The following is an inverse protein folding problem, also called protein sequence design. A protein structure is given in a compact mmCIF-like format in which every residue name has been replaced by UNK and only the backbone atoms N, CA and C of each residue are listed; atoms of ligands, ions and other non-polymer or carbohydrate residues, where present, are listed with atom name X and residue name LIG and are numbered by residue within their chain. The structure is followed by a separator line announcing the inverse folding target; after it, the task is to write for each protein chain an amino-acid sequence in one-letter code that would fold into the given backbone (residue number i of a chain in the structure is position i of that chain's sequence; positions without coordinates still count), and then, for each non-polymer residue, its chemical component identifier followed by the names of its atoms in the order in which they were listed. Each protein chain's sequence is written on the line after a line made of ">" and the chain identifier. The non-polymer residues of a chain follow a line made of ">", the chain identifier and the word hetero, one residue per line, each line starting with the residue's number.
data_IF_893206253128
#
_entry.id   IF_893206253128
#
_cell.length_a   1.000
_cell.length_b   1.000
_cell.length_c   1.000
_cell.angle_alpha   90.00
_cell.angle_beta   90.00
_cell.angle_gamma   90.00
#
_symmetry.space_group_name_H-M   'P 1'
#
loop_
_entity.id
_entity.type
_entity.pdbx_description
1 polymer ?
#
# COMPACT_ATOMS: atom_id res chain seq x y z
N UNK A 1 -14.64 -8.27 12.33
CA UNK A 1 -14.29 -8.69 10.51
C UNK A 1 -14.06 -10.12 11.27
N UNK A 2 -14.76 -11.31 11.23
CA UNK A 2 -14.30 -12.38 10.54
C UNK A 2 -14.43 -13.16 9.10
N UNK A 3 -14.73 -11.85 8.52
CA UNK A 3 -15.43 -12.54 6.78
C UNK A 3 -13.53 -12.88 6.10
N UNK A 4 -12.38 -12.63 6.43
CA UNK A 4 -11.25 -12.09 6.20
C UNK A 4 -10.33 -13.17 7.23
N UNK A 5 -9.63 -14.21 6.50
CA UNK A 5 -8.56 -14.53 7.60
C UNK A 5 -7.58 -14.18 7.31
N UNK A 6 -7.12 -14.22 8.63
CA UNK A 6 -5.28 -13.11 8.89
C UNK A 6 -4.39 -13.90 7.97
N UNK A 7 -4.01 -14.83 7.59
CA UNK A 7 -3.06 -15.20 6.57
C UNK A 7 -3.60 -14.64 4.96
N UNK A 8 -4.55 -14.52 4.70
CA UNK A 8 -5.46 -14.32 3.35
C UNK A 8 -5.49 -12.80 3.05
N UNK A 9 -5.81 -12.23 4.16
CA UNK A 9 -5.71 -10.64 3.97
C UNK A 9 -3.70 -10.20 4.08
N UNK A 10 -3.03 -11.09 5.04
CA UNK A 10 -1.19 -10.53 4.99
C UNK A 10 -1.25 -11.02 3.37
N UNK A 11 -1.27 -12.08 2.76
CA UNK A 11 -1.03 -12.44 1.47
C UNK A 11 -1.71 -11.65 0.38
N UNK A 12 -2.84 -11.07 0.49
CA UNK A 12 -3.53 -10.06 -0.54
C UNK A 12 -2.13 -8.56 -0.53
N UNK A 13 -2.00 -8.39 0.87
CA UNK A 13 -1.23 -7.13 0.75
C UNK A 13 -0.27 -7.63 0.11
N UNK A 14 0.57 -8.55 0.41
CA UNK A 14 1.94 -8.45 0.05
C UNK A 14 1.59 -8.61 -1.98
N UNK A 15 0.70 -9.24 -2.30
CA UNK A 15 0.81 -9.08 -3.82
C UNK A 15 0.39 -7.66 -4.43
N UNK A 16 -0.55 -7.15 -3.62
CA UNK A 16 -0.77 -5.76 -4.04
C UNK A 16 0.37 -5.01 -3.78
N UNK A 17 1.29 -5.07 -2.75
CA UNK A 17 2.65 -4.49 -2.55
C UNK A 17 3.19 -5.02 -3.71
N UNK A 18 3.73 -5.84 -4.13
CA UNK A 18 4.37 -6.38 -5.35
C UNK A 18 4.22 -6.04 -6.79
N UNK A 19 2.63 -5.86 -6.95
CA UNK A 19 2.36 -5.51 -7.87
C UNK A 19 2.45 -3.94 -8.01
N UNK A 20 2.30 -3.03 -7.23
CA UNK A 20 2.52 -1.47 -6.72
C UNK A 20 4.23 -1.22 -6.83
N UNK A 21 5.40 -2.39 -6.10
CA UNK A 21 6.57 -2.35 -7.00
C UNK A 21 6.46 -2.39 -8.15
N UNK A 22 6.33 -3.47 -8.69
CA UNK A 22 5.93 -3.55 -10.33
C UNK A 22 5.73 -1.82 -11.31
N UNK A 23 4.46 -2.01 -10.49
CA UNK A 23 4.62 -0.33 -11.30
C UNK A 23 5.33 0.79 -11.10
N UNK A 24 5.73 0.90 -9.77
CA UNK A 24 7.01 2.10 -9.64
C UNK A 24 7.81 1.77 -10.53
N UNK A 25 8.63 0.29 -10.94
CA UNK A 25 9.13 0.20 -11.67
C UNK A 25 8.96 0.44 -13.26
N UNK A 26 7.82 0.77 -13.84
CA UNK A 26 7.27 0.80 -15.09
C UNK A 26 7.08 2.42 -15.38
N UNK A 27 7.09 3.03 -14.33
CA UNK A 27 6.91 4.60 -13.88
C UNK A 27 8.56 4.95 -14.08
N UNK A 28 9.54 4.49 -13.38
CA UNK A 28 10.73 5.37 -13.14
C UNK A 28 11.16 4.71 -14.82
N UNK A 29 10.84 3.56 -15.63
CA UNK A 29 11.40 3.65 -16.74
C UNK A 29 10.55 4.31 -17.90
N UNK A 30 9.39 5.55 -17.18
CA UNK A 30 9.60 6.23 -17.90
C UNK A 30 8.37 5.48 -19.01
N UNK A 31 7.77 4.66 -19.14
CA UNK A 31 6.76 4.12 -19.56
C UNK A 31 5.34 4.93 -19.24
N UNK A 32 5.36 5.39 -18.48
CA UNK A 32 3.70 6.88 -17.86
C UNK A 32 4.20 7.55 -17.53
N UNK A 33 3.51 8.71 -18.43
CA UNK A 33 3.59 9.77 -18.44
C UNK A 33 3.84 10.42 -17.33
N UNK A 34 4.79 11.36 -17.12
CA UNK A 34 5.20 12.16 -15.83
C UNK A 34 3.41 12.92 -15.31
N UNK A 35 2.95 13.48 -15.51
CA UNK A 35 1.84 14.25 -15.78
C UNK A 35 0.62 13.21 -14.99
N UNK A 36 0.83 11.99 -15.30
CA UNK A 36 -0.30 11.31 -15.05
C UNK A 36 0.48 10.59 -13.69
N UNK A 37 1.09 10.69 -13.34
CA UNK A 37 1.92 9.96 -11.56
C UNK A 37 1.76 10.95 -10.49
N UNK A 38 1.48 10.45 -9.09
CA UNK A 38 1.67 11.00 -7.81
C UNK A 38 0.05 12.06 -7.89
N UNK A 39 -1.10 11.81 -8.25
CA UNK A 39 -2.03 12.74 -8.52
C UNK A 39 -2.32 13.67 -9.63
N UNK A 40 -1.60 13.15 -10.55
CA UNK A 40 -1.09 14.54 -11.68
C UNK A 40 -0.65 15.52 -11.38
N UNK A 41 0.19 15.51 -10.53
CA UNK A 41 1.08 16.81 -9.56
C UNK A 41 2.37 17.16 -10.10
N UNK A 42 3.24 16.42 -10.60
CA UNK A 42 4.68 16.34 -11.17
C UNK A 42 4.80 16.88 -12.41
N UNK A 43 5.75 17.17 -12.33
CA UNK A 43 6.23 18.29 -13.63
C UNK A 43 7.24 18.38 -14.10
N UNK A 44 8.45 17.53 -14.21
CA UNK A 44 9.82 16.77 -14.55
C UNK A 44 10.08 15.52 -14.20
N UNK A 45 11.15 15.07 -14.98
CA UNK A 45 11.62 13.33 -14.61
C UNK A 45 12.34 13.62 -13.39
N UNK A 46 12.88 14.52 -12.80
CA UNK A 46 13.23 13.85 -11.61
C UNK A 46 12.51 13.95 -10.64
N UNK A 47 11.59 14.88 -10.53
CA UNK A 47 9.74 14.62 -9.89
C UNK A 47 9.98 12.94 -9.94
N UNK A 48 8.98 12.52 -10.88
CA UNK A 48 9.12 11.17 -11.31
C UNK A 48 10.05 10.17 -10.45
N UNK A 49 10.84 10.09 -10.73
CA UNK A 49 12.00 9.68 -9.98
C UNK A 49 12.70 8.93 -8.72
N UNK A 50 12.44 10.64 -7.92
CA UNK A 50 12.40 10.73 -6.46
C UNK A 50 10.83 10.33 -6.04
N UNK A 51 10.14 10.80 -6.60
CA UNK A 51 8.53 9.92 -6.25
C UNK A 51 8.21 8.51 -6.78
N UNK A 52 8.74 8.12 -7.42
CA UNK A 52 9.18 6.50 -7.86
C UNK A 52 9.72 5.62 -6.70
N UNK A 53 11.31 5.97 -6.59
CA UNK A 53 12.46 5.83 -5.97
C UNK A 53 11.46 5.56 -4.13
N UNK A 54 10.59 7.13 -4.07
CA UNK A 54 10.40 7.14 -2.24
C UNK A 54 8.94 6.00 -2.15
N UNK A 55 8.20 6.37 -3.25
CA UNK A 55 6.96 4.78 -2.93
C UNK A 55 7.80 3.28 -3.00
N UNK A 56 8.74 3.42 -3.77
CA UNK A 56 9.40 2.05 -3.74
C UNK A 56 9.46 1.72 -2.54
N UNK A 57 10.75 2.79 -1.63
CA UNK A 57 11.20 2.16 -0.47
C UNK A 57 10.18 1.99 0.24
N UNK A 58 9.00 2.82 0.51
CA UNK A 58 7.55 2.79 1.68
C UNK A 58 7.41 1.47 0.99
N UNK A 59 6.66 1.19 -0.07
CA UNK A 59 6.53 -0.64 -0.23
C UNK A 59 6.67 -1.57 0.36
N UNK A 60 8.17 -1.47 0.08
CA UNK A 60 9.37 -2.67 0.43
C UNK A 60 9.17 -3.10 1.96
N UNK A 61 8.76 -1.65 2.85
CA UNK A 61 9.24 -1.35 4.22
C UNK A 61 7.32 -1.86 4.84
N UNK A 62 6.52 -1.57 3.81
CA UNK A 62 5.50 -2.70 4.15
C UNK A 62 5.37 -4.06 3.89
N UNK A 63 5.97 -4.33 2.89
CA UNK A 63 6.50 -5.45 2.46
C UNK A 63 6.95 -6.58 4.32
N UNK A 64 7.59 -5.65 4.17
CA UNK A 64 9.12 -6.10 5.66
C UNK A 64 8.12 -6.55 6.80
N UNK A 65 7.26 -5.08 7.11
CA UNK A 65 6.34 -5.39 8.01
C UNK A 65 4.69 -6.76 8.55
N UNK A 66 4.48 -6.77 6.82
CA UNK A 66 3.49 -7.52 6.61
C UNK A 66 4.11 -9.06 6.61
N UNK A 67 5.49 -8.78 6.19
CA UNK A 67 6.11 -10.43 6.53
C UNK A 67 6.57 -10.66 8.28
N UNK A 68 6.69 -9.40 8.90
CA UNK A 68 7.34 -9.62 10.17
C UNK A 68 5.85 -9.83 10.96
N UNK A 69 4.54 -9.41 10.62
CA UNK A 69 3.27 -10.36 11.08
C UNK A 69 3.24 -11.26 10.85
N UNK A 70 3.17 -11.59 9.68
CA UNK A 70 3.23 -13.26 10.01
C UNK A 70 3.78 -14.61 9.82
N UNK A 71 5.08 -13.68 10.40
CA UNK A 71 6.04 -14.39 11.61
C UNK A 71 6.09 -14.44 12.85
N UNK A 72 5.95 -13.12 13.26
CA UNK A 72 5.30 -12.67 14.74
C UNK A 72 4.35 -12.06 14.78
N UNK A 73 3.23 -13.24 15.10
CA UNK A 73 1.88 -12.49 15.37
C UNK A 73 1.55 -12.00 16.38
N UNK A 74 2.43 -12.07 17.45
CA UNK A 74 1.64 -11.32 18.60
C UNK A 74 2.91 -10.43 18.80
N UNK A 75 3.76 -10.21 18.48
CA UNK A 75 4.58 -8.85 18.29
C UNK A 75 3.59 -7.42 17.89
N UNK A 76 3.78 -6.86 19.29
CA UNK A 76 3.52 -5.12 19.51
C UNK A 76 4.00 -4.36 18.00
N UNK A 77 5.07 -4.36 17.80
CA UNK A 77 6.07 -4.26 16.86
C UNK A 77 4.80 -3.58 15.65
N UNK A 78 5.21 -5.46 15.30
CA UNK A 78 4.07 -5.86 14.32
C UNK A 78 2.62 -5.29 14.02
N UNK A 79 2.26 -4.86 15.12
CA UNK A 79 1.00 -4.86 15.20
C UNK A 79 0.28 -3.01 15.29
N UNK A 80 1.19 -2.49 15.73
CA UNK A 80 1.16 -1.16 15.34
C UNK A 80 1.82 -0.22 14.20
N UNK A 81 2.56 -1.17 13.54
CA UNK A 81 2.98 -0.81 12.19
C UNK A 81 2.50 -1.35 11.09
N UNK A 82 1.14 -2.34 11.20
CA UNK A 82 0.19 -2.24 10.68
C UNK A 82 -0.88 -1.27 10.59
N UNK A 83 -1.15 -0.60 11.56
CA UNK A 83 -1.70 0.48 11.90
C UNK A 83 -1.06 1.56 11.50
N UNK A 84 0.15 1.77 10.98
CA UNK A 84 0.72 3.02 10.54
C UNK A 84 0.25 2.61 8.92
N UNK A 85 0.55 1.57 8.68
CA UNK A 85 0.45 1.26 7.49
C UNK A 85 -1.32 1.29 6.74
N UNK A 86 -2.30 1.38 7.53
CA UNK A 86 -3.44 1.17 7.42
C UNK A 86 -3.86 2.73 7.07
N UNK A 87 -3.50 3.65 8.13
CA UNK A 87 -3.13 5.48 8.25
C UNK A 87 -2.64 6.13 6.99
N UNK A 88 -1.66 5.08 6.64
CA UNK A 88 -0.82 5.86 5.33
C UNK A 88 -2.10 5.36 4.28
N UNK A 89 -2.39 3.99 4.29
CA UNK A 89 -3.31 3.60 2.97
C UNK A 89 -4.77 4.82 2.88
N UNK A 90 -5.51 4.96 3.86
CA UNK A 90 -6.33 6.08 4.19
C UNK A 90 -6.05 7.02 3.83
N UNK A 91 -4.94 7.81 3.89
CA UNK A 91 -3.93 9.22 3.29
C UNK A 91 -4.24 8.83 2.24
N UNK A 92 -3.74 8.18 1.35
CA UNK A 92 -3.18 7.68 -0.05
C UNK A 92 -4.72 7.59 -0.90
N UNK A 93 -5.49 6.98 -0.05
CA UNK A 93 -6.85 6.92 -0.62
C UNK A 93 -7.88 8.58 -0.73
N UNK A 94 -7.44 8.96 0.35
CA UNK A 94 -7.74 10.57 0.36
C UNK A 94 -7.01 11.55 -0.40
N UNK A 95 -5.57 11.41 -1.12
CA UNK A 95 -4.94 11.70 -2.05
C UNK A 95 -5.29 11.12 -3.73
N UNK A 96 -5.91 9.73 -3.75
CA UNK A 96 -6.40 10.10 -4.84
C UNK A 96 -7.70 10.26 -5.57
N UNK A 97 -8.85 10.61 -4.31
CA UNK A 97 -10.01 11.26 -4.40
C UNK A 97 -9.91 12.40 -5.04
N UNK A 98 -8.73 12.83 -4.65
CA UNK A 98 -8.19 14.64 -5.22
C UNK A 98 -7.25 14.51 -5.99
N UNK A 99 -6.65 13.53 -6.76
CA UNK A 99 -6.46 13.31 -8.08
C UNK A 99 -6.88 14.46 -8.94
N UNK A 100 -5.74 15.03 -10.07
CA UNK A 100 -6.24 15.88 -11.00
C UNK A 100 -6.40 14.72 -12.35
N UNK A 101 -5.76 13.56 -12.39
CA UNK A 101 -6.45 12.69 -13.27
C UNK A 101 -7.00 11.47 -12.89
N UNK A 102 -8.35 11.40 -13.63
CA UNK A 102 -9.41 10.72 -13.04
C UNK A 102 -9.26 8.89 -13.11
N UNK A 103 -8.24 8.70 -13.99
CA UNK A 103 -7.71 7.24 -14.31
C UNK A 103 -7.18 7.14 -12.64
N UNK A 104 -6.09 7.77 -12.21
CA UNK A 104 -5.52 7.51 -10.65
C UNK A 104 -6.78 7.18 -9.86
N UNK A 105 -7.44 8.40 -9.53
CA UNK A 105 -8.94 8.48 -9.04
C UNK A 105 -9.74 6.79 -8.99
N UNK A 106 -10.28 6.99 -10.19
CA UNK A 106 -10.58 5.53 -10.54
C UNK A 106 -10.31 3.83 -10.22
N UNK A 107 -8.95 3.91 -10.53
CA UNK A 107 -8.07 3.14 -10.83
C UNK A 107 -7.40 2.67 -8.90
N UNK A 108 -6.85 3.83 -8.84
CA UNK A 108 -5.78 3.75 -7.02
C UNK A 108 -6.72 3.73 -5.87
N UNK A 109 -8.37 4.75 -6.24
CA UNK A 109 -8.80 4.99 -4.89
C UNK A 109 -9.03 3.38 -4.74
N UNK A 110 -9.97 2.57 -5.35
CA UNK A 110 -10.33 1.37 -4.43
C UNK A 110 -9.32 0.19 -3.93
N UNK A 111 -8.22 0.04 -4.88
CA UNK A 111 -6.99 -0.23 -4.44
C UNK A 111 -6.82 0.01 -2.94
N UNK A 112 -6.31 1.45 -2.56
CA UNK A 112 -5.31 1.68 -1.67
C UNK A 112 -6.69 1.96 -0.60
N UNK A 113 -8.02 1.64 -0.61
CA UNK A 113 -9.09 1.49 0.09
C UNK A 113 -9.08 0.05 0.79
N UNK A 114 -9.54 -0.95 -0.16
CA UNK A 114 -8.93 -2.17 0.23
C UNK A 114 -7.87 -2.61 0.97
N UNK A 115 -6.51 -2.11 0.67
CA UNK A 115 -5.13 -1.80 1.46
C UNK A 115 -5.58 -1.56 2.94
N UNK A 116 -6.50 -0.17 3.26
CA UNK A 116 -6.31 -0.08 3.96
C UNK A 116 -7.19 -0.83 5.13
N UNK A 117 -8.75 -1.34 4.29
CA UNK A 117 -9.07 -2.70 5.39
C UNK A 117 -8.25 -3.82 5.64
N UNK A 118 -7.20 -4.16 4.47
CA UNK A 118 -6.59 -5.51 4.88
C UNK A 118 -5.60 -4.89 6.19
N UNK A 119 -4.56 -4.04 6.06
CA UNK A 119 -4.06 -3.42 6.95
C UNK A 119 -4.61 -3.41 8.66
N UNK A 120 -5.65 -2.99 8.76
CA UNK A 120 -6.28 -2.96 9.69
C UNK A 120 -6.98 -4.14 9.94
N UNK A 121 -7.35 -5.42 9.23
CA UNK A 121 -7.44 -6.60 9.46
C UNK A 121 -6.43 -7.35 9.89
N UNK A 122 -4.95 -7.37 9.99
CA UNK A 122 -3.94 -7.70 9.80
C UNK A 122 -3.41 -7.24 10.82
N UNK A 123 -3.61 -5.70 11.24
CA UNK A 123 -3.37 -5.31 12.50
C UNK A 123 -3.96 -5.83 14.13
N UNK A 124 -5.45 -6.28 14.13
CA UNK A 124 -5.89 -6.88 14.98
C UNK A 124 -5.32 -8.62 15.11
N UNK A 125 -4.25 -8.51 14.15
CA UNK A 125 -3.72 -9.72 14.99
C UNK A 125 -4.86 -11.15 14.23
N UNK A 126 -4.03 -12.13 14.46
CA UNK A 126 -4.52 -13.64 14.50
C UNK A 126 -5.46 -14.01 15.67
N UNK A 127 -6.69 -14.11 15.74
CA UNK A 127 -7.80 -14.07 16.74
C UNK A 127 -7.82 -15.98 16.28
N UNK A 128 -8.11 -16.53 15.10
CA UNK A 128 -8.26 -17.94 15.15
C UNK A 128 -7.14 -18.59 15.47
N UNK A 129 -5.89 -18.12 16.33
CA UNK A 129 -4.86 -18.95 16.68
C UNK A 129 -4.79 -18.74 18.32
N UNK A 130 -6.04 -17.74 18.66
CA UNK A 130 -6.04 -17.98 20.36
C UNK A 130 -6.69 -18.67 20.92
N UNK A 131 -8.08 -19.12 20.05
CA UNK A 131 -9.07 -19.83 20.19
C UNK A 131 -8.69 -21.90 20.20
#
# INVERSE_FOLDING_TARGET
>A
MRLIPFRAAAILMIVFFGAAVVFQVIVLLGFIPTEMVWGGRLQNEQERTVGAVMSMVVLLLCVALVLLRLRRPDSAIGGWGMWIICGLFVLNTSGNLQALDMRETLIFTPVTLILAVLAARVAMGDADRKA
#
